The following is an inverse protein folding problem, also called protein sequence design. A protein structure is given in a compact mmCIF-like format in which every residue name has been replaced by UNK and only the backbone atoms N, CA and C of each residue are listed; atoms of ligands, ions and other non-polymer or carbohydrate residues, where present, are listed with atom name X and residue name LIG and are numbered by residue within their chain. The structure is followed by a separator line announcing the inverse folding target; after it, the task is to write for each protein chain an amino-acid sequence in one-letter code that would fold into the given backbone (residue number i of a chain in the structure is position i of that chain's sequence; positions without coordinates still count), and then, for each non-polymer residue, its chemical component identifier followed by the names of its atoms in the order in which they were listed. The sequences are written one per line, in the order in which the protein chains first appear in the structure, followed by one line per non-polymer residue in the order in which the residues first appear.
data_IF_429071275774
#
_entry.id   IF_429071275774
#
_cell.length_a   1.000
_cell.length_b   1.000
_cell.length_c   1.000
_cell.angle_alpha   90.00
_cell.angle_beta   90.00
_cell.angle_gamma   90.00
#
_symmetry.space_group_name_H-M   'P 1'
#
loop_
_entity.id
_entity.type
_entity.pdbx_description
1 polymer ?
#
# COMPACT_ATOMS: atom_id res chain seq x y z
N UNK A 1 11.70 -11.89 -10.58
CA UNK A 1 10.49 -11.34 -10.47
C UNK A 1 10.00 -11.95 -11.81
N UNK A 2 8.98 -12.13 -12.03
CA UNK A 2 8.14 -12.68 -13.07
C UNK A 2 7.16 -11.17 -13.29
N UNK A 3 7.46 -10.56 -14.58
CA UNK A 3 6.78 -9.40 -14.71
C UNK A 3 5.57 -9.59 -14.93
N UNK A 4 4.65 -8.39 -14.44
CA UNK A 4 3.16 -8.85 -14.82
C UNK A 4 2.20 -8.88 -16.35
N UNK A 5 3.43 -8.72 -16.92
CA UNK A 5 3.12 -8.89 -18.48
C UNK A 5 2.87 -10.41 -18.99
N UNK A 6 3.69 -11.22 -17.84
CA UNK A 6 3.60 -12.62 -18.34
C UNK A 6 2.71 -13.48 -17.88
N UNK A 7 1.37 -13.06 -17.25
CA UNK A 7 0.44 -13.75 -16.75
C UNK A 7 -0.43 -13.94 -18.06
N UNK A 8 -1.70 -15.07 -18.60
CA UNK A 8 -2.28 -15.18 -19.28
C UNK A 8 -3.25 -14.74 -19.25
N UNK A 9 -4.10 -14.59 -20.50
CA UNK A 9 -5.06 -13.27 -20.28
C UNK A 9 -6.37 -14.00 -19.14
N UNK A 10 -6.21 -15.23 -19.30
CA UNK A 10 -7.21 -16.04 -18.29
C UNK A 10 -7.07 -15.84 -16.34
N UNK A 11 -5.89 -15.44 -16.20
CA UNK A 11 -4.94 -15.06 -14.90
C UNK A 11 -5.47 -13.91 -15.00
N UNK A 12 -5.01 -12.62 -16.02
CA UNK A 12 -5.48 -11.50 -15.83
C UNK A 12 -6.63 -11.15 -15.05
N UNK A 13 -7.71 -11.93 -16.07
CA UNK A 13 -9.38 -12.34 -15.40
C UNK A 13 -9.36 -12.31 -14.26
N UNK A 14 -8.75 -13.89 -13.91
CA UNK A 14 -9.04 -13.84 -12.14
C UNK A 14 -8.70 -12.52 -11.55
N UNK A 15 -7.49 -12.32 -11.55
CA UNK A 15 -6.78 -11.23 -10.55
C UNK A 15 -7.50 -9.86 -10.66
N UNK A 16 -8.09 -9.80 -11.53
CA UNK A 16 -8.77 -8.51 -11.86
C UNK A 16 -10.31 -8.45 -11.10
N UNK A 17 -11.22 -9.55 -11.23
CA UNK A 17 -12.35 -10.20 -10.56
C UNK A 17 -12.31 -10.04 -8.91
N UNK A 18 -10.59 -10.60 -8.63
CA UNK A 18 -10.43 -11.08 -7.54
C UNK A 18 -10.03 -9.40 -7.19
N UNK A 19 -9.17 -8.30 -7.43
CA UNK A 19 -9.05 -6.97 -7.42
C UNK A 19 -10.71 -6.25 -6.96
N UNK A 20 -11.39 -6.14 -7.60
CA UNK A 20 -12.59 -6.04 -7.57
C UNK A 20 -13.32 -6.00 -6.90
N UNK A 21 -13.26 -7.82 -6.77
CA UNK A 21 -13.86 -7.84 -5.07
C UNK A 21 -13.33 -7.10 -3.63
N UNK A 22 -12.01 -7.54 -3.87
CA UNK A 22 -11.45 -7.13 -2.85
C UNK A 22 -11.71 -5.15 -2.53
N UNK A 23 -11.47 -4.46 -3.44
CA UNK A 23 -12.05 -3.42 -3.57
C UNK A 23 -13.35 -2.53 -3.04
N UNK A 24 -14.11 -3.69 -3.38
CA UNK A 24 -15.76 -3.58 -3.23
C UNK A 24 -16.01 -2.90 -1.58
N UNK A 25 -16.04 -1.23 -1.68
CA UNK A 25 -16.64 -1.37 -0.10
C UNK A 25 -18.06 -2.51 0.89
N UNK A 26 -18.28 -3.25 -0.09
CA UNK A 26 -19.50 -4.14 0.67
C UNK A 26 -18.86 -5.45 1.10
N UNK A 27 -17.67 -5.83 0.98
CA UNK A 27 -16.85 -6.52 1.28
C UNK A 27 -15.86 -6.20 2.30
N UNK A 28 -15.80 -4.89 2.99
CA UNK A 28 -15.30 -4.46 3.93
C UNK A 28 -15.58 -5.28 5.10
N UNK A 29 -14.71 -5.36 6.45
CA UNK A 29 -15.52 -5.86 7.65
C UNK A 29 -15.78 -4.78 7.88
N UNK A 30 -16.99 -5.03 9.18
CA UNK A 30 -17.93 -4.29 10.01
C UNK A 30 -17.19 -2.77 10.69
N UNK A 31 -16.22 -3.56 10.51
CA UNK A 31 -14.87 -2.63 12.28
C UNK A 31 -14.13 -2.89 11.62
N UNK A 32 -13.79 -2.27 9.77
CA UNK A 32 -12.39 -1.66 10.32
C UNK A 32 -12.68 -0.14 9.86
N UNK A 33 -11.88 0.87 10.42
CA UNK A 33 -11.15 2.39 10.40
C UNK A 33 -10.79 2.22 8.88
N UNK A 34 -11.69 3.11 8.04
CA UNK A 34 -11.00 3.53 7.05
C UNK A 34 -10.53 4.98 7.10
N UNK A 35 -9.26 5.11 6.90
CA UNK A 35 -8.38 6.31 7.60
C UNK A 35 -8.70 7.56 6.05
N UNK A 36 -9.62 8.33 6.06
CA UNK A 36 -9.80 9.09 4.98
C UNK A 36 -9.15 10.34 5.12
N UNK A 37 -7.93 10.81 6.56
CA UNK A 37 -7.74 12.23 7.09
C UNK A 37 -6.72 12.54 6.10
N UNK A 38 -6.04 12.13 5.02
CA UNK A 38 -5.46 12.40 3.87
C UNK A 38 -3.84 12.87 4.22
N UNK A 39 -4.25 11.51 5.18
CA UNK A 39 -2.24 11.66 5.81
C UNK A 39 -1.27 11.13 5.05
N UNK A 40 -0.10 11.91 5.02
CA UNK A 40 0.86 11.76 3.82
C UNK A 40 1.82 10.89 5.37
N UNK A 41 2.81 9.60 4.59
CA UNK A 41 3.54 8.93 5.07
C UNK A 41 5.18 8.91 5.07
N UNK A 42 5.60 9.41 5.72
CA UNK A 42 7.29 9.46 5.52
C UNK A 42 7.99 8.33 5.66
N UNK A 43 8.24 7.92 4.49
CA UNK A 43 9.01 6.43 4.77
C UNK A 43 10.63 6.47 4.94
N UNK A 44 11.07 7.44 5.22
CA UNK A 44 12.53 7.70 5.54
C UNK A 44 12.29 7.76 7.26
N UNK A 45 11.57 8.29 7.83
CA UNK A 45 11.29 8.14 9.26
C UNK A 45 10.54 6.82 9.80
N UNK A 46 9.83 6.19 8.83
CA UNK A 46 9.03 5.59 9.25
C UNK A 46 7.42 5.64 9.91
N UNK A 47 7.44 7.38 9.99
CA UNK A 47 5.62 7.60 10.56
C UNK A 47 5.21 8.48 9.70
N UNK A 48 3.79 8.87 9.99
CA UNK A 48 3.07 10.10 9.46
C UNK A 48 3.88 11.11 9.81
N UNK A 49 3.66 12.00 8.84
CA UNK A 49 4.51 13.62 8.79
C UNK A 49 3.58 14.53 9.48
N UNK A 50 2.60 14.14 10.07
CA UNK A 50 1.82 15.37 10.70
C UNK A 50 1.76 14.86 12.36
N UNK A 51 3.01 13.98 12.71
CA UNK A 51 3.28 13.46 13.93
C UNK A 51 4.55 13.65 14.43
N UNK A 52 4.38 14.46 16.05
CA UNK A 52 5.89 14.38 16.38
C UNK A 52 6.69 13.34 16.36
N UNK A 53 8.75 13.78 15.93
CA UNK A 53 9.60 13.17 15.14
C UNK A 53 9.40 12.33 16.35
N UNK A 54 9.52 10.62 16.29
CA UNK A 54 10.16 9.43 16.93
C UNK A 54 11.54 9.08 16.82
N UNK A 55 12.28 9.43 17.68
CA UNK A 55 13.46 9.13 17.77
C UNK A 55 14.15 7.91 17.84
N UNK A 56 13.40 6.63 18.02
CA UNK A 56 13.29 5.19 18.06
C UNK A 56 12.97 4.66 16.93
N UNK A 57 12.18 5.10 16.05
CA UNK A 57 11.95 4.44 14.69
C UNK A 57 12.53 4.59 13.77
N UNK A 58 13.72 5.63 13.57
CA UNK A 58 14.21 6.32 12.27
C UNK A 58 15.57 6.47 12.63
N UNK A 59 16.52 6.40 11.22
CA UNK A 59 16.31 6.71 9.81
C UNK A 59 15.95 5.29 8.99
N UNK A 60 14.89 5.10 8.26
CA UNK A 60 15.34 4.04 7.01
C UNK A 60 16.05 4.50 5.73
N UNK A 61 15.99 3.73 5.06
CA UNK A 61 16.19 3.77 3.27
C UNK A 61 15.29 4.50 2.81
N UNK A 62 15.61 5.41 1.85
CA UNK A 62 14.75 5.79 1.02
C UNK A 62 14.47 5.16 0.06
N UNK A 63 12.87 4.37 -0.21
CA UNK A 63 12.64 3.53 -0.90
C UNK A 63 13.34 3.96 -2.98
N UNK A 64 12.41 5.83 -2.96
CA UNK A 64 13.25 6.14 -4.09
C UNK A 64 14.45 6.36 -4.58
N UNK A 65 15.46 5.80 -3.67
CA UNK A 65 17.15 5.73 -4.04
C UNK A 65 17.33 4.07 -4.24
N UNK A 66 16.13 3.34 -3.87
CA UNK A 66 16.72 1.69 -4.08
C UNK A 66 16.11 1.13 -5.37
N UNK A 67 15.75 2.12 -6.48
CA UNK A 67 15.58 2.21 -7.64
C UNK A 67 16.41 3.10 -8.45
N UNK A 68 17.90 2.81 -8.72
CA UNK A 68 18.66 3.68 -9.19
C UNK A 68 19.63 2.52 -9.64
#
# INVERSE_FOLDING_TARGET
MSDPSDVSPEEQREIEEERAQRLDPDNRPDNVEVDNTDRDFDPVKGQFTDTEDDPELGPFADPSEEDG
#
